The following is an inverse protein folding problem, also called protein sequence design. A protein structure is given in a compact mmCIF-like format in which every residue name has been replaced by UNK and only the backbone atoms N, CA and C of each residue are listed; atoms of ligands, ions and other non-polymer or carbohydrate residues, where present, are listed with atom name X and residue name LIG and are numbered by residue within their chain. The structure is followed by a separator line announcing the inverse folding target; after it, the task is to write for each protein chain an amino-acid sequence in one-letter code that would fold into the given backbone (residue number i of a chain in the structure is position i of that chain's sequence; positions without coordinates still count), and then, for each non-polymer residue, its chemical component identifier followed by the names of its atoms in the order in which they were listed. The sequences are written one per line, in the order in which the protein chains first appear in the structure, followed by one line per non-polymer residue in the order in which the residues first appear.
data_IF_501618549357
#
_entry.id   IF_501618549357
#
_cell.length_a   1.000
_cell.length_b   1.000
_cell.length_c   1.000
_cell.angle_alpha   90.00
_cell.angle_beta   90.00
_cell.angle_gamma   90.00
#
_symmetry.space_group_name_H-M   'P 1'
#
loop_
_entity.id
_entity.type
_entity.pdbx_description
1 polymer ?
#
# COMPACT_ATOMS: atom_id res chain seq x y z
N UNK A 1 -17.66 -16.38 -19.11
CA UNK A 1 -17.26 -14.42 -19.05
C UNK A 1 -15.97 -14.81 -19.58
N UNK A 2 -15.76 -14.79 -20.26
CA UNK A 2 -14.04 -15.04 -20.98
C UNK A 2 -13.24 -13.59 -20.79
N UNK A 3 -12.23 -13.62 -20.53
CA UNK A 3 -11.31 -12.02 -21.19
C UNK A 3 -10.86 -11.38 -19.56
N UNK A 4 -9.71 -11.52 -19.15
CA UNK A 4 -8.31 -10.86 -18.67
C UNK A 4 -7.34 -12.09 -18.29
N UNK A 5 -6.70 -11.87 -19.63
CA UNK A 5 -5.40 -12.66 -20.08
C UNK A 5 -4.43 -12.11 -19.09
N UNK A 6 -4.36 -13.51 -18.04
CA UNK A 6 -2.79 -13.05 -17.71
C UNK A 6 -1.87 -14.23 -18.55
N UNK A 7 -1.56 -13.98 -19.05
CA UNK A 7 -0.76 -14.94 -20.36
C UNK A 7 1.01 -14.70 -19.29
N UNK A 8 0.72 -15.49 -18.43
CA UNK A 8 1.89 -16.23 -17.65
C UNK A 8 3.04 -17.32 -18.23
N UNK A 9 1.67 -18.07 -19.18
CA UNK A 9 2.42 -19.14 -19.69
C UNK A 9 3.27 -18.88 -21.61
N UNK A 10 3.52 -16.94 -21.75
CA UNK A 10 4.22 -17.14 -22.59
C UNK A 10 5.31 -16.00 -22.82
N UNK A 11 6.15 -16.67 -21.52
CA UNK A 11 7.02 -15.95 -21.38
C UNK A 11 8.40 -16.74 -22.25
N UNK A 12 9.05 -16.38 -23.00
CA UNK A 12 10.00 -16.68 -24.40
C UNK A 12 11.27 -17.57 -23.65
N UNK A 13 11.75 -18.68 -24.90
CA UNK A 13 12.78 -19.87 -24.25
C UNK A 13 13.98 -19.29 -23.96
N UNK A 14 14.50 -19.75 -22.70
CA UNK A 14 15.52 -20.13 -22.40
C UNK A 14 16.69 -18.65 -21.64
N UNK A 15 15.90 -18.30 -20.32
CA UNK A 15 16.39 -17.63 -19.31
C UNK A 15 15.78 -17.01 -18.53
N UNK A 16 14.42 -17.55 -18.55
CA UNK A 16 12.82 -17.13 -18.15
C UNK A 16 12.31 -18.07 -17.04
N UNK A 17 12.88 -19.29 -17.10
CA UNK A 17 12.86 -20.42 -16.39
C UNK A 17 12.72 -19.90 -14.35
N UNK A 18 13.29 -18.72 -13.95
CA UNK A 18 13.05 -18.35 -12.41
C UNK A 18 12.14 -17.09 -12.30
N UNK A 19 12.29 -16.08 -13.80
CA UNK A 19 11.73 -14.63 -13.07
C UNK A 19 10.50 -14.99 -13.12
N UNK A 20 9.34 -15.81 -13.94
CA UNK A 20 8.12 -15.84 -13.99
C UNK A 20 7.69 -16.56 -12.43
N UNK A 21 8.44 -17.64 -12.26
CA UNK A 21 8.15 -18.41 -10.88
C UNK A 21 8.57 -17.19 -10.12
N UNK A 22 9.39 -16.22 -9.48
CA UNK A 22 9.91 -15.43 -8.94
C UNK A 22 8.60 -14.51 -8.73
N UNK A 23 8.51 -14.03 -9.82
CA UNK A 23 7.04 -12.91 -9.28
C UNK A 23 6.36 -13.84 -8.90
N UNK A 24 5.84 -14.91 -9.60
CA UNK A 24 4.56 -15.07 -8.82
C UNK A 24 4.51 -15.76 -7.50
N UNK A 25 5.87 -15.90 -6.94
CA UNK A 25 5.78 -16.01 -5.46
C UNK A 25 6.00 -14.99 -4.44
N UNK A 26 7.09 -13.34 -5.09
CA UNK A 26 6.77 -12.20 -4.90
C UNK A 26 5.44 -11.75 -4.95
N UNK A 27 4.46 -12.24 -5.55
CA UNK A 27 2.80 -11.87 -5.80
C UNK A 27 2.39 -12.68 -4.67
N UNK A 28 2.19 -13.67 -4.07
CA UNK A 28 2.01 -14.52 -3.36
C UNK A 28 2.63 -14.03 -2.03
N UNK A 29 3.71 -13.61 -2.17
CA UNK A 29 4.18 -13.05 -0.72
C UNK A 29 3.63 -11.41 -0.11
N UNK A 30 3.62 -10.77 -1.46
CA UNK A 30 3.16 -9.56 -1.18
C UNK A 30 1.32 -9.27 -0.44
N UNK A 31 0.53 -10.48 -1.09
CA UNK A 31 -0.84 -10.57 -0.41
C UNK A 31 -0.82 -11.10 1.09
N UNK A 32 0.52 -11.73 1.76
CA UNK A 32 0.23 -12.99 2.88
C UNK A 32 1.01 -11.60 3.23
N UNK A 33 1.75 -10.70 2.99
CA UNK A 33 2.55 -9.82 4.08
C UNK A 33 1.19 -8.62 4.18
N UNK A 34 0.05 -8.37 3.62
CA UNK A 34 -0.89 -7.69 3.38
C UNK A 34 -1.98 -8.44 4.45
N UNK A 35 -2.28 -9.67 3.88
CA UNK A 35 -3.21 -10.10 5.19
C UNK A 35 -2.63 -10.31 6.56
N UNK A 36 -1.32 -10.69 6.92
CA UNK A 36 -0.82 -10.24 8.39
C UNK A 36 -0.75 -9.15 8.46
N UNK A 37 -0.58 -7.97 7.97
CA UNK A 37 -0.72 -6.32 8.83
C UNK A 37 -2.24 -6.13 8.91
N UNK A 38 -2.97 -6.95 7.77
CA UNK A 38 -4.37 -6.25 8.02
C UNK A 38 -5.03 -7.07 9.65
N UNK A 39 -4.19 -8.74 10.06
CA UNK A 39 -4.19 -9.07 11.40
C UNK A 39 -4.28 -8.55 12.51
N UNK A 40 -2.83 -8.18 12.51
CA UNK A 40 -1.33 -7.47 13.34
C UNK A 40 -1.20 -6.53 13.97
N UNK A 41 -2.34 -5.45 12.80
CA UNK A 41 -1.67 -4.67 12.92
C UNK A 41 -2.99 -3.45 13.66
N UNK A 42 -3.06 -3.57 14.93
CA UNK A 42 -4.34 -2.56 15.53
C UNK A 42 -4.57 -1.14 14.90
N UNK A 43 -3.13 -0.46 14.71
CA UNK A 43 -3.38 1.08 13.83
C UNK A 43 -4.10 1.13 12.47
N UNK A 44 -3.98 -0.07 11.74
CA UNK A 44 -4.64 -0.30 10.30
C UNK A 44 -5.48 -0.54 10.80
N UNK A 45 -6.02 -1.49 11.07
CA UNK A 45 -7.60 -1.53 11.38
C UNK A 45 -8.33 -0.47 11.99
N UNK A 46 -7.23 0.01 13.05
CA UNK A 46 -8.37 1.03 13.64
C UNK A 46 -8.63 2.34 12.75
N UNK A 47 -7.89 2.39 11.14
CA UNK A 47 -7.18 3.06 10.33
C UNK A 47 -8.84 3.01 9.23
N UNK A 48 -8.88 1.63 9.16
CA UNK A 48 -10.20 0.88 8.42
C UNK A 48 -11.57 0.93 9.31
N UNK A 49 -11.19 0.60 9.86
CA UNK A 49 -12.64 0.75 10.77
C UNK A 49 -13.64 2.25 10.72
N UNK A 50 -15.00 1.70 10.30
CA UNK A 50 -15.96 2.65 10.23
C UNK A 50 -15.95 3.28 8.68
N UNK A 51 -15.11 2.88 7.85
CA UNK A 51 -14.66 3.10 6.58
C UNK A 51 -15.89 2.38 5.57
N UNK A 52 -16.47 2.86 4.66
CA UNK A 52 -17.69 1.70 3.65
C UNK A 52 -17.00 1.26 2.94
N UNK A 53 -17.30 0.46 1.78
CA UNK A 53 -16.47 -0.26 0.54
C UNK A 53 -15.72 1.32 -0.05
N UNK A 54 -14.07 0.21 -0.31
CA UNK A 54 -12.97 1.98 -0.83
C UNK A 54 -12.52 2.07 0.25
N UNK A 55 -12.66 1.56 1.56
CA UNK A 55 -11.45 2.42 2.66
C UNK A 55 -10.21 2.26 2.34
N UNK A 56 -10.03 0.96 1.58
CA UNK A 56 -8.43 0.74 1.01
C UNK A 56 -8.52 1.91 -0.02
N UNK A 57 -8.80 2.01 -1.14
CA UNK A 57 -8.51 3.08 -1.51
C UNK A 57 -8.39 4.65 -1.13
N UNK A 58 -9.46 4.61 -0.39
CA UNK A 58 -9.58 6.31 0.29
C UNK A 58 -7.94 6.01 1.26
N UNK A 59 -7.64 5.05 2.06
CA UNK A 59 -5.85 4.58 3.25
C UNK A 59 -5.28 5.30 2.10
N UNK A 60 -5.26 4.41 1.09
CA UNK A 60 -4.32 4.97 0.11
C UNK A 60 -4.11 5.93 -0.55
N UNK A 61 -4.79 6.83 -0.80
CA UNK A 61 -5.04 7.88 -1.15
C UNK A 61 -4.62 8.93 0.26
N UNK A 62 -4.78 8.87 1.24
CA UNK A 62 -4.25 9.38 2.40
C UNK A 62 -2.73 9.47 2.69
N UNK A 63 -2.26 8.07 2.40
CA UNK A 63 -1.23 7.76 2.64
C UNK A 63 -0.11 8.45 1.65
N UNK A 64 -0.89 8.61 0.26
CA UNK A 64 0.43 9.68 -0.90
C UNK A 64 -0.03 10.51 -0.01
N UNK A 65 -1.30 11.37 0.01
CA UNK A 65 -1.28 12.76 -0.19
C UNK A 65 -0.47 13.32 1.14
N UNK A 66 -0.11 12.51 2.56
CA UNK A 66 0.80 12.69 3.92
C UNK A 66 2.11 12.70 3.06
N UNK A 67 2.56 11.40 2.48
CA UNK A 67 3.36 11.37 1.79
C UNK A 67 4.20 12.14 1.27
N UNK A 68 3.57 13.32 -0.09
CA UNK A 68 3.63 14.10 -1.20
C UNK A 68 3.77 15.71 -0.34
N UNK A 69 2.99 15.95 0.66
CA UNK A 69 3.06 17.08 1.18
C UNK A 69 3.37 17.38 2.68
N UNK A 70 3.68 15.78 3.59
CA UNK A 70 4.05 16.31 5.04
C UNK A 70 5.37 15.58 5.18
N UNK A 71 6.20 16.11 6.55
CA UNK A 71 7.58 15.36 6.86
C UNK A 71 7.20 14.56 7.86
N UNK A 72 7.01 13.32 7.42
CA UNK A 72 6.47 11.99 8.66
C UNK A 72 7.81 11.62 8.76
N UNK A 73 8.45 11.34 10.03
CA UNK A 73 9.57 10.50 10.62
C UNK A 73 9.12 9.04 10.62
N UNK A 74 8.19 8.66 11.03
CA UNK A 74 7.61 7.45 11.33
C UNK A 74 6.38 6.92 11.04
N UNK A 75 6.56 5.29 10.65
CA UNK A 75 5.14 4.93 10.28
C UNK A 75 3.67 5.08 11.01
N UNK A 76 4.28 5.05 12.65
CA UNK A 76 3.19 5.46 13.78
C UNK A 76 2.77 6.52 13.53
N UNK A 77 3.43 7.48 13.39
CA UNK A 77 3.00 9.18 13.27
C UNK A 77 2.25 9.02 11.71
N UNK A 78 2.64 8.30 10.52
CA UNK A 78 1.53 8.42 9.75
C UNK A 78 0.53 7.93 10.23
N UNK A 79 -0.16 6.90 10.58
CA UNK A 79 -1.16 6.05 10.82
C UNK A 79 -1.76 6.85 11.76
N UNK A 80 -1.18 7.74 13.04
CA UNK A 80 -1.82 8.38 13.78
C UNK A 80 -2.39 9.47 13.24
N UNK A 81 -1.40 10.47 12.37
CA UNK A 81 -2.29 11.46 11.47
C UNK A 81 -3.65 11.23 10.72
N UNK A 82 -3.78 9.79 9.86
CA UNK A 82 -4.37 9.55 9.46
C UNK A 82 -6.15 9.43 10.22
N UNK A 83 -5.78 8.45 11.50
CA UNK A 83 -6.47 8.43 12.44
C UNK A 83 -7.72 9.46 13.14
N UNK A 84 -6.86 10.60 13.85
CA UNK A 84 -6.73 11.26 14.23
C UNK A 84 -7.15 12.77 13.72
N UNK A 85 -6.66 13.19 12.20
CA UNK A 85 -6.95 13.90 11.91
C UNK A 85 -5.02 14.55 12.37
N UNK A 86 -4.98 15.67 10.93
CA UNK A 86 -3.27 16.34 10.80
C UNK A 86 -3.35 17.44 12.15
N UNK A 87 -4.10 17.54 13.18
CA UNK A 87 -3.88 18.60 13.93
C UNK A 87 -2.66 19.37 14.77
N UNK A 88 -1.73 18.72 14.33
CA UNK A 88 -0.19 19.41 14.69
C UNK A 88 1.29 18.80 13.62
N UNK A 89 0.87 18.30 12.36
CA UNK A 89 1.91 18.28 11.56
C UNK A 89 2.59 19.38 10.81
N UNK A 90 3.41 19.61 10.82
CA UNK A 90 4.28 21.16 10.07
C UNK A 90 3.84 20.19 8.44
N UNK A 91 2.94 21.35 8.35
CA UNK A 91 2.71 21.29 6.46
C UNK A 91 4.80 21.70 5.95
N UNK A 92 5.33 21.05 5.02
CA UNK A 92 6.32 21.71 4.98
C UNK A 92 6.24 22.59 3.79
N UNK A 93 6.65 23.83 3.95
CA UNK A 93 6.83 24.96 2.67
C UNK A 93 7.68 24.32 1.72
N UNK A 94 7.29 24.16 0.52
CA UNK A 94 7.69 23.09 -0.80
C UNK A 94 8.57 24.18 -0.73
N UNK A 95 10.00 23.95 -0.58
CA UNK A 95 11.30 24.96 -1.27
C UNK A 95 11.23 24.61 -2.46
N UNK A 96 10.81 25.79 -3.38
CA UNK A 96 10.80 25.68 -4.92
C UNK A 96 12.67 25.86 -4.92
N UNK A 97 13.47 25.06 -5.21
CA UNK A 97 14.64 25.24 -5.88
C UNK A 97 14.23 25.80 -7.42
#
# INVERSE_FOLDING_TARGET
MKNQGYNLEHNYGHGEKHLTTNLAYLTVLAFLVDQMQELCCPQLQKALKGRSKGARIALWKWIQNYFLNWLIKTWEGLFYTIINGAGEAKVIPFDTL
#
